data_IF_084879032199
#
_entry.id   IF_084879032199
#
_cell.length_a   1.000
_cell.length_b   1.000
_cell.length_c   1.000
_cell.angle_alpha   90.00
_cell.angle_beta   90.00
_cell.angle_gamma   90.00
#
_symmetry.space_group_name_H-M   'P 1'
#
loop_
_entity.id
_entity.type
_entity.pdbx_description
1 polymer ?
#
# COMPACT_ATOMS: atom_id res chain seq x y z
N UNK A 1 14.27 -26.58 16.38
CA UNK A 1 13.73 -25.14 15.95
C UNK A 1 13.85 -23.98 16.55
N UNK A 2 14.10 -23.77 17.58
CA UNK A 2 14.64 -22.36 18.44
C UNK A 2 16.12 -21.96 18.36
N UNK A 3 16.93 -22.73 18.61
CA UNK A 3 18.27 -22.79 18.16
C UNK A 3 18.61 -22.54 16.29
N UNK A 4 17.85 -23.10 16.22
CA UNK A 4 17.64 -22.80 14.11
C UNK A 4 17.85 -21.82 13.56
N UNK A 5 16.20 -20.92 14.38
CA UNK A 5 16.20 -19.37 13.97
C UNK A 5 16.64 -19.02 14.34
N UNK A 6 17.23 -19.12 15.94
CA UNK A 6 17.79 -17.82 16.33
C UNK A 6 19.43 -17.88 15.33
N UNK A 7 19.69 -18.91 14.84
CA UNK A 7 21.49 -18.61 13.87
C UNK A 7 20.47 -18.09 12.64
N UNK A 8 19.44 -18.49 12.16
CA UNK A 8 18.81 -17.35 10.75
C UNK A 8 18.71 -16.32 11.41
N UNK A 9 18.44 -15.57 12.01
CA UNK A 9 18.18 -14.39 12.45
C UNK A 9 19.89 -13.77 12.68
N UNK A 10 20.96 -14.52 13.32
CA UNK A 10 21.91 -14.32 12.91
C UNK A 10 22.77 -13.84 12.04
N UNK A 11 22.12 -14.58 10.89
CA UNK A 11 22.55 -14.08 9.53
C UNK A 11 22.48 -13.77 8.64
N UNK A 12 21.14 -12.66 9.42
CA UNK A 12 20.90 -11.59 8.59
C UNK A 12 22.06 -10.22 8.38
N UNK A 13 21.88 -9.96 6.73
CA UNK A 13 23.23 -9.27 6.47
C UNK A 13 22.90 -7.75 6.41
N UNK A 14 23.19 -6.84 7.66
CA UNK A 14 23.21 -5.87 6.95
C UNK A 14 23.76 -4.79 5.64
N UNK A 15 24.81 -5.68 5.71
CA UNK A 15 25.57 -4.57 4.03
C UNK A 15 24.91 -5.09 3.05
N UNK A 16 24.42 -6.44 2.95
CA UNK A 16 23.56 -6.31 1.70
C UNK A 16 22.07 -6.01 1.50
N UNK A 17 21.72 -6.02 2.86
CA UNK A 17 20.64 -5.28 2.51
C UNK A 17 20.57 -3.55 2.39
N UNK A 18 21.56 -2.99 3.12
CA UNK A 18 21.81 -1.49 2.77
C UNK A 18 22.17 -1.19 1.12
N UNK A 19 23.46 -2.97 0.30
CA UNK A 19 23.61 -2.82 -0.62
C UNK A 19 22.38 -2.47 -1.68
N UNK A 20 21.31 -3.73 -1.64
CA UNK A 20 20.44 -3.64 -2.37
C UNK A 20 18.98 -3.09 -2.17
N UNK A 21 19.12 -1.87 -0.73
CA UNK A 21 18.35 -1.39 -0.97
C UNK A 21 18.56 -0.39 -1.55
N UNK A 22 19.91 0.34 -1.84
CA UNK A 22 20.26 1.17 -2.59
C UNK A 22 20.03 1.44 -4.26
N UNK A 23 20.02 -0.06 -4.70
CA UNK A 23 20.32 -0.68 -5.29
C UNK A 23 18.79 -0.62 -6.18
N UNK A 24 17.82 -1.04 -5.66
CA UNK A 24 16.37 -0.88 -5.50
C UNK A 24 15.92 0.63 -5.89
N UNK A 25 16.36 0.96 -4.93
CA UNK A 25 15.47 2.79 -5.27
C UNK A 25 16.24 3.17 -6.40
N UNK A 26 18.37 2.93 -6.74
CA UNK A 26 18.55 3.81 -8.06
C UNK A 26 17.54 3.27 -9.43
N UNK A 27 16.69 1.89 -8.85
CA UNK A 27 16.09 1.34 -9.95
C UNK A 27 14.82 2.11 -10.18
N UNK A 28 14.54 3.29 -10.92
CA UNK A 28 13.10 4.41 -11.00
C UNK A 28 12.25 3.20 -11.26
N UNK A 29 11.32 2.73 -10.75
CA UNK A 29 10.17 1.66 -11.46
C UNK A 29 9.06 2.49 -11.00
N UNK A 30 8.39 3.29 -11.58
CA UNK A 30 7.14 4.11 -11.80
C UNK A 30 5.92 3.04 -12.34
N UNK A 31 5.00 2.68 -11.56
CA UNK A 31 3.65 1.87 -12.14
C UNK A 31 3.80 1.62 -13.68
N UNK A 32 3.84 0.73 -14.28
CA UNK A 32 3.71 0.32 -15.50
C UNK A 32 5.17 0.44 -16.36
N UNK A 33 6.10 0.77 -15.34
CA UNK A 33 7.41 0.60 -15.71
C UNK A 33 8.67 0.01 -14.82
N UNK A 34 8.09 -0.70 -14.61
CA UNK A 34 8.64 -2.02 -13.17
C UNK A 34 9.77 -2.98 -13.37
N UNK A 35 10.35 -3.10 -14.69
CA UNK A 35 11.20 -4.30 -15.15
C UNK A 35 12.09 -4.49 -14.45
N UNK A 36 13.13 -2.82 -14.52
CA UNK A 36 14.25 -2.62 -14.05
C UNK A 36 13.94 -3.23 -12.15
N UNK A 37 13.48 -2.54 -11.96
CA UNK A 37 13.45 -2.97 -10.59
C UNK A 37 12.82 -4.38 -9.50
N UNK A 38 12.11 -5.49 -10.77
CA UNK A 38 12.04 -6.43 -11.26
C UNK A 38 13.66 -7.15 -11.14
N UNK A 39 14.22 -7.07 -12.09
CA UNK A 39 15.46 -7.15 -12.65
C UNK A 39 16.07 -7.11 -11.52
N UNK A 40 16.51 -6.37 -10.74
CA UNK A 40 17.03 -5.96 -9.48
C UNK A 40 17.21 -7.42 -8.21
N UNK A 41 15.58 -7.21 -8.16
CA UNK A 41 15.37 -8.58 -7.18
C UNK A 41 15.09 -10.06 -7.23
N UNK A 42 15.31 -10.06 -8.69
CA UNK A 42 15.32 -11.73 -9.13
C UNK A 42 17.35 -11.94 -9.41
N UNK A 43 17.94 -10.95 -9.45
CA UNK A 43 19.59 -10.83 -9.78
C UNK A 43 20.33 -11.32 -7.92
N UNK A 44 19.43 -10.68 -7.45
CA UNK A 44 19.46 -10.46 -5.85
C UNK A 44 19.33 -12.10 -5.18
N UNK A 45 18.36 -12.79 -5.88
CA UNK A 45 17.35 -14.05 -5.48
C UNK A 45 18.64 -15.28 -6.44
N UNK A 46 18.77 -15.15 -7.33
CA UNK A 46 19.33 -15.58 -8.36
C UNK A 46 20.93 -15.70 -7.84
N UNK A 47 21.80 -14.72 -7.19
CA UNK A 47 22.86 -15.22 -6.78
C UNK A 47 22.92 -15.50 -5.25
N UNK A 48 21.91 -15.50 -4.45
CA UNK A 48 21.69 -16.28 -3.60
C UNK A 48 20.93 -17.93 -3.66
N UNK A 49 20.87 -18.16 -5.01
CA UNK A 49 20.37 -19.37 -5.15
C UNK A 49 19.43 -19.97 -5.01
N UNK A 50 18.30 -18.85 -4.87
CA UNK A 50 16.80 -19.14 -4.29
C UNK A 50 16.22 -19.22 -5.60
N UNK A 51 15.23 -20.15 -5.83
CA UNK A 51 14.53 -20.28 -6.90
C UNK A 51 13.30 -19.08 -7.36
N UNK A 52 13.09 -18.63 -8.39
CA UNK A 52 11.98 -18.09 -8.77
C UNK A 52 11.08 -18.19 -9.67
N UNK A 53 10.29 -17.81 -10.27
CA UNK A 53 9.05 -17.37 -11.40
C UNK A 53 8.63 -15.93 -11.46
N UNK A 54 8.62 -16.25 -13.07
CA UNK A 54 7.88 -14.74 -13.79
C UNK A 54 6.42 -15.05 -13.62
N UNK A 55 5.33 -13.93 -13.59
CA UNK A 55 4.12 -14.28 -13.66
C UNK A 55 3.99 -13.15 -14.53
N UNK A 56 3.76 -13.48 -16.07
CA UNK A 56 3.22 -12.45 -16.91
C UNK A 56 1.99 -11.47 -16.30
N UNK A 57 2.32 -9.91 -15.95
CA UNK A 57 1.17 -9.18 -15.63
C UNK A 57 0.46 -8.47 -17.18
N UNK A 58 -0.63 -8.96 -17.68
CA UNK A 58 -0.79 -8.03 -18.74
C UNK A 58 -0.97 -6.68 -18.42
N UNK A 59 -0.41 -5.92 -19.98
CA UNK A 59 -1.18 -4.62 -20.52
C UNK A 59 -1.73 -4.07 -21.49
N UNK A 60 -2.18 -3.11 -21.61
CA UNK A 60 -2.82 -3.01 -23.15
C UNK A 60 -2.06 -1.55 -23.87
N UNK A 61 -0.84 -0.97 -22.85
CA UNK A 61 -0.61 0.40 -23.94
C UNK A 61 1.03 -0.10 -23.03
N UNK A 62 1.92 -0.70 -23.07
CA UNK A 62 3.04 -0.84 -22.56
C UNK A 62 4.41 -2.16 -22.54
N UNK A 63 5.33 -1.57 -21.88
CA UNK A 63 5.95 -2.96 -21.65
C UNK A 63 5.50 -4.31 -21.39
N UNK A 64 5.67 -5.24 -22.03
CA UNK A 64 5.29 -6.80 -22.40
C UNK A 64 6.30 -7.23 -21.31
N UNK A 65 7.31 -6.86 -20.69
CA UNK A 65 7.96 -7.33 -19.77
C UNK A 65 7.55 -7.46 -18.44
N UNK A 66 6.35 -6.94 -18.06
CA UNK A 66 5.87 -6.73 -16.81
C UNK A 66 5.41 -8.14 -16.36
N UNK A 67 6.27 -8.09 -15.34
CA UNK A 67 5.80 -9.59 -14.29
C UNK A 67 6.01 -9.25 -12.76
N UNK A 68 5.26 -10.02 -12.18
CA UNK A 68 4.72 -10.29 -10.72
C UNK A 68 6.73 -11.93 -10.01
N UNK A 69 7.54 -11.02 -9.68
CA UNK A 69 8.36 -12.18 -9.37
C UNK A 69 7.97 -13.27 -7.96
N UNK A 70 7.92 -14.13 -7.62
CA UNK A 70 7.25 -14.99 -7.04
C UNK A 70 8.16 -16.26 -6.76
N UNK A 71 8.76 -16.15 -5.27
CA UNK A 71 9.34 -17.40 -4.48
C UNK A 71 8.10 -18.16 -3.82
N UNK A 72 8.37 -19.70 -4.08
CA UNK A 72 7.67 -21.13 -3.39
C UNK A 72 8.69 -21.45 -2.55
N UNK A 73 8.85 -21.65 -1.44
CA UNK A 73 9.26 -22.42 -0.44
C UNK A 73 8.58 -23.81 -0.05
N UNK A 74 9.11 -24.90 0.17
CA UNK A 74 8.11 -26.46 0.54
C UNK A 74 6.95 -26.67 -0.64
N UNK A 75 6.17 -27.87 -0.12
CA UNK A 75 4.88 -27.94 -0.38
C UNK A 75 4.00 -26.97 -0.91
N UNK A 76 3.32 -27.26 -2.12
CA UNK A 76 1.43 -26.81 -1.83
C UNK A 76 0.98 -27.52 -1.02
N UNK A 77 -0.22 -27.04 -0.61
CA UNK A 77 -0.59 -25.59 -0.40
C UNK A 77 -0.03 -24.84 0.34
N UNK A 78 0.34 -23.72 -0.23
CA UNK A 78 0.56 -22.48 0.50
C UNK A 78 -0.21 -22.18 1.89
N UNK A 79 0.80 -21.81 3.31
CA UNK A 79 -0.18 -21.74 4.56
C UNK A 79 0.21 -20.41 4.87
N UNK A 80 0.99 -19.51 4.07
CA UNK A 80 2.03 -18.05 4.41
C UNK A 80 1.89 -17.62 2.74
N UNK A 81 1.65 -16.40 2.73
CA UNK A 81 1.68 -15.65 1.65
C UNK A 81 2.66 -14.23 2.23
N UNK A 82 4.14 -13.60 2.30
CA UNK A 82 4.23 -12.32 1.67
C UNK A 82 4.28 -11.83 0.75
N UNK A 83 3.87 -10.14 0.75
CA UNK A 83 4.00 -9.69 -0.38
C UNK A 83 4.39 -8.55 -0.04
N UNK A 84 4.91 -7.77 -1.53
CA UNK A 84 5.45 -6.56 -1.41
C UNK A 84 5.47 -6.19 -2.73
N UNK A 85 5.32 -4.72 -2.96
CA UNK A 85 5.04 -4.09 -4.00
C UNK A 85 6.42 -3.69 -4.78
N UNK A 86 6.78 -3.21 -6.38
CA UNK A 86 8.19 -2.69 -6.47
C UNK A 86 8.13 -1.54 -7.47
N UNK A 87 6.96 -1.24 -7.59
CA UNK A 87 6.84 -0.13 -7.80
C UNK A 87 6.45 1.15 -6.90
N UNK A 88 6.36 2.26 -7.91
CA UNK A 88 6.90 3.44 -7.08
C UNK A 88 5.69 4.48 -7.65
N UNK A 89 5.16 5.48 -6.56
CA UNK A 89 4.45 6.61 -7.79
C UNK A 89 5.35 7.34 -8.59
N UNK A 90 4.98 8.03 -9.38
CA UNK A 90 6.08 8.88 -10.55
C UNK A 90 6.55 10.36 -9.69
N UNK A 91 7.82 10.68 -10.52
CA UNK A 91 8.37 11.84 -10.08
C UNK A 91 7.64 13.18 -10.01
N UNK A 92 7.60 13.65 -8.99
CA UNK A 92 7.26 14.90 -9.28
C UNK A 92 8.05 16.36 -9.67
N UNK A 93 9.51 15.93 -9.58
CA UNK A 93 10.50 16.80 -10.53
C UNK A 93 11.38 15.80 -10.92
N UNK A 94 12.32 15.68 -11.94
CA UNK A 94 13.62 15.31 -12.59
C UNK A 94 14.90 15.47 -11.52
N UNK A 95 15.23 13.97 -11.51
CA UNK A 95 16.79 13.47 -10.53
C UNK A 95 16.20 13.75 -8.94
N UNK A 96 14.92 13.77 -8.25
CA UNK A 96 14.27 12.75 -7.14
C UNK A 96 14.37 11.87 -6.86
N UNK A 97 15.03 10.65 -7.49
CA UNK A 97 14.54 9.09 -7.03
C UNK A 97 15.96 8.24 -6.61
N UNK A 98 17.38 9.41 -6.72
CA UNK A 98 18.13 8.50 -6.23
C UNK A 98 18.57 8.37 -4.79
N UNK A 99 18.91 7.39 -4.53
CA UNK A 99 19.47 6.82 -3.39
C UNK A 99 20.13 7.63 -2.26
N UNK A 100 20.08 8.47 -1.18
CA UNK A 100 21.05 9.32 -0.25
C UNK A 100 20.86 8.55 1.16
N UNK A 101 22.29 7.89 1.39
CA UNK A 101 22.49 7.72 2.49
C UNK A 101 23.29 8.71 3.56
N UNK A 102 22.20 9.07 4.81
CA UNK A 102 22.66 9.74 5.89
C UNK A 102 22.56 8.76 7.29
N UNK A 103 24.11 8.46 7.49
CA UNK A 103 24.16 7.12 8.53
C UNK A 103 23.12 6.05 8.51
N UNK A 104 22.38 5.90 9.05
CA UNK A 104 21.45 4.60 9.30
C UNK A 104 20.00 5.08 8.76
N UNK A 105 20.08 5.85 8.07
CA UNK A 105 19.02 6.41 7.31
C UNK A 105 18.68 6.22 5.52
N UNK A 106 18.09 5.98 4.94
CA UNK A 106 18.28 5.67 3.43
C UNK A 106 17.37 6.59 2.87
N UNK A 107 17.34 7.53 2.54
CA UNK A 107 16.44 8.53 1.63
C UNK A 107 16.17 7.74 0.29
N UNK A 108 15.13 8.53 -0.39
CA UNK A 108 14.83 8.06 -2.36
C UNK A 108 13.53 7.81 -1.89
N UNK A 109 13.01 7.96 -3.41
CA UNK A 109 12.15 7.36 -4.07
C UNK A 109 11.41 6.10 -4.05
N UNK A 110 10.18 5.47 -3.05
CA UNK A 110 10.10 4.12 -2.53
C UNK A 110 10.92 3.51 -1.79
N UNK A 111 11.31 4.19 -0.77
CA UNK A 111 12.41 3.48 0.55
C UNK A 111 11.79 3.15 1.42
N UNK A 112 10.65 3.88 1.87
CA UNK A 112 9.65 3.50 2.56
C UNK A 112 8.26 2.79 1.96
N UNK A 113 8.12 3.66 1.13
CA UNK A 113 6.69 2.59 0.49
C UNK A 113 6.82 1.62 -1.04
N UNK A 114 7.30 0.52 -1.43
CA UNK A 114 7.66 -0.20 -0.53
C UNK A 114 8.59 -1.01 -0.81
N UNK A 115 10.13 -0.28 -0.90
CA UNK A 115 11.29 -1.55 -1.19
C UNK A 115 12.03 -1.98 -0.05
N UNK A 116 11.88 -1.08 0.59
CA UNK A 116 12.97 -1.66 2.34
C UNK A 116 11.79 -2.28 2.67
N UNK A 117 10.67 -2.61 2.83
CA UNK A 117 9.78 -3.95 2.62
C UNK A 117 10.39 -5.25 2.12
N UNK A 118 10.56 -5.01 0.72
CA UNK A 118 10.29 -5.71 -0.23
C UNK A 118 11.94 -6.48 -0.10
N UNK A 119 13.17 -5.23 0.19
CA UNK A 119 14.41 -5.76 0.26
C UNK A 119 15.02 -6.72 1.62
N UNK A 120 13.69 -6.36 2.97
CA UNK A 120 13.48 -7.09 4.28
C UNK A 120 13.26 -8.39 3.75
N UNK A 121 12.24 -8.80 2.81
CA UNK A 121 11.65 -10.14 2.16
C UNK A 121 12.83 -11.07 1.58
N UNK A 122 13.73 -10.19 0.54
CA UNK A 122 14.61 -10.39 0.12
C UNK A 122 15.80 -11.49 0.77
N UNK A 123 16.42 -10.41 1.87
CA UNK A 123 17.28 -10.91 3.13
C UNK A 123 16.67 -12.13 4.14
N UNK A 124 15.29 -11.83 4.40
CA UNK A 124 14.72 -13.36 4.97
C UNK A 124 14.90 -14.54 4.09
N UNK A 125 14.48 -14.34 2.73
CA UNK A 125 14.51 -15.57 1.88
C UNK A 125 16.03 -16.07 2.16
N UNK A 126 16.72 -15.09 2.09
CA UNK A 126 18.32 -15.41 1.74
C UNK A 126 18.92 -16.34 2.56
N UNK A 127 18.53 -15.86 4.11
CA UNK A 127 18.81 -16.96 5.19
C UNK A 127 18.19 -17.47 5.65
N UNK A 128 16.98 -17.95 5.25
CA UNK A 128 15.99 -19.19 5.13
C UNK A 128 16.60 -20.18 4.30
N UNK A 129 17.10 -19.75 3.36
CA UNK A 129 17.66 -20.96 2.07
C UNK A 129 18.59 -21.23 2.26
N UNK A 130 19.86 -20.36 3.06
CA UNK A 130 21.04 -20.13 3.03
C UNK A 130 21.28 -21.58 4.69
N UNK A 131 20.07 -21.13 5.53
CA UNK A 131 20.05 -22.18 6.57
C UNK A 131 19.44 -23.99 6.29
N UNK A 132 19.38 -24.33 4.93
CA UNK A 132 19.26 -25.59 4.44
C UNK A 132 17.90 -26.18 5.33
N UNK A 133 16.97 -25.55 6.15
CA UNK A 133 15.91 -26.35 6.56
C UNK A 133 14.46 -26.37 6.03
N UNK A 134 14.53 -27.49 6.01
CA UNK A 134 13.69 -28.37 5.48
C UNK A 134 12.46 -27.76 5.65
N UNK A 135 11.54 -27.12 4.77
CA UNK A 135 9.77 -26.15 5.01
C UNK A 135 9.22 -27.46 4.85
N UNK A 136 7.85 -27.93 5.88
CA UNK A 136 7.09 -29.13 5.83
C UNK A 136 5.96 -27.97 5.09
N UNK A 137 5.45 -26.95 5.30
CA UNK A 137 4.59 -26.25 4.61
C UNK A 137 4.86 -25.46 3.99
N UNK A 138 4.22 -25.16 2.73
CA UNK A 138 4.56 -24.06 1.63
C UNK A 138 4.22 -22.75 2.31
N UNK A 139 5.42 -21.79 1.78
CA UNK A 139 5.51 -20.42 2.12
C UNK A 139 5.70 -19.61 0.86
N UNK A 140 4.51 -18.56 0.10
CA UNK A 140 5.06 -17.84 -0.67
C UNK A 140 5.40 -16.75 -0.51
N UNK A 141 6.42 -16.22 -1.40
CA UNK A 141 6.94 -14.61 -1.45
C UNK A 141 6.64 -14.48 -2.57
N UNK A 142 6.11 -13.01 -2.67
CA UNK A 142 5.68 -12.49 -3.99
C UNK A 142 6.07 -11.08 -4.00
N UNK A 143 6.53 -10.15 -5.40
CA UNK A 143 7.26 -9.25 -5.57
C UNK A 143 6.18 -8.52 -6.55
N UNK A 144 5.36 -7.76 -6.17
CA UNK A 144 3.74 -7.35 -7.46
C UNK A 144 4.51 -6.19 -8.21
N UNK A 145 3.61 -6.09 -9.04
CA UNK A 145 3.58 -4.80 -9.72
C UNK A 145 2.44 -3.98 -9.66
N UNK A 146 3.02 -2.38 -10.22
CA UNK A 146 1.48 -1.98 -9.95
C UNK A 146 0.51 -1.40 -9.14
N UNK A 147 0.94 -1.57 -7.94
CA UNK A 147 0.18 -1.49 -6.59
C UNK A 147 -0.43 0.17 -6.55
N UNK A 148 0.72 1.03 -6.56
CA UNK A 148 0.68 2.62 -6.65
C UNK A 148 -0.65 3.24 -7.46
N UNK A 149 -1.19 2.33 -8.56
CA UNK A 149 -1.78 2.72 -9.56
C UNK A 149 -3.54 1.90 -9.81
N UNK A 150 -3.08 0.30 -10.08
CA UNK A 150 -4.31 -0.43 -10.41
C UNK A 150 -4.19 -1.56 -9.86
N UNK A 151 -3.08 -2.28 -8.83
CA UNK A 151 -3.08 -3.45 -8.33
C UNK A 151 -3.33 -4.43 -9.27
N UNK A 152 -2.78 -4.42 -10.24
CA UNK A 152 -2.96 -5.59 -11.50
C UNK A 152 -2.22 -6.57 -10.88
N UNK A 153 -0.92 -6.43 -10.57
CA UNK A 153 -0.22 -7.26 -10.70
C UNK A 153 -0.88 -8.21 -8.80
N UNK A 154 -1.24 -7.68 -7.88
CA UNK A 154 -1.80 -8.40 -7.04
C UNK A 154 -3.68 -9.22 -7.87
N UNK A 155 -3.75 -8.37 -8.63
CA UNK A 155 -5.00 -8.79 -9.17
C UNK A 155 -4.83 -10.37 -10.10
N UNK A 156 -3.87 -10.25 -10.29
CA UNK A 156 -2.94 -11.31 -11.23
C UNK A 156 -2.70 -12.26 -10.81
N UNK A 157 -2.25 -12.45 -9.05
CA UNK A 157 -1.47 -13.23 -8.35
C UNK A 157 -2.49 -13.84 -7.95
N UNK A 158 -4.24 -13.62 -7.25
CA UNK A 158 -5.21 -13.61 -6.57
C UNK A 158 -5.64 -14.93 -7.39
N UNK A 159 -5.15 -14.87 -8.51
CA UNK A 159 -5.89 -15.99 -9.60
C UNK A 159 -5.22 -17.28 -9.25
N UNK A 160 -4.01 -17.21 -8.94
CA UNK A 160 -3.37 -18.63 -9.27
C UNK A 160 -2.72 -19.11 -7.46
N UNK A 161 -2.51 -18.20 -7.04
CA UNK A 161 -1.89 -18.26 -5.28
C UNK A 161 -3.21 -17.95 -4.59
N UNK A 162 -2.84 -18.55 -3.32
CA UNK A 162 -3.46 -18.62 -2.44
C UNK A 162 -3.11 -18.83 -0.98
N UNK A 163 -2.97 -18.10 0.17
CA UNK A 163 -2.98 -18.53 1.44
C UNK A 163 -3.88 -18.10 2.32
N UNK A 164 -3.98 -18.93 3.47
CA UNK A 164 -4.49 -18.76 4.58
C UNK A 164 -4.40 -17.53 5.43
N UNK A 165 -3.47 -16.89 5.61
CA UNK A 165 -2.49 -16.25 5.87
C UNK A 165 -1.97 -15.09 4.99
N UNK A 166 -1.95 -13.87 5.07
CA UNK A 166 -1.11 -13.33 4.13
C UNK A 166 -0.27 -11.57 4.92
N UNK A 167 0.69 -11.62 4.25
CA UNK A 167 1.55 -10.29 4.92
C UNK A 167 1.70 -9.77 4.12
N UNK A 168 1.21 -7.94 4.25
CA UNK A 168 1.45 -7.18 2.92
C UNK A 168 2.95 -6.29 4.01
N UNK A 169 4.01 -6.09 3.22
CA UNK A 169 5.07 -5.57 3.96
C UNK A 169 5.02 -4.26 3.47
N UNK A 170 4.15 -2.81 4.25
CA UNK A 170 3.91 -1.95 3.67
C UNK A 170 4.28 -0.87 4.88
N UNK A 171 4.47 0.17 4.70
CA UNK A 171 5.29 0.82 6.02
C UNK A 171 4.22 1.37 7.08
N UNK A 172 4.64 0.44 8.11
CA UNK A 172 3.22 0.41 9.41
C UNK A 172 4.97 0.42 10.70
N UNK A 173 5.51 0.88 10.75
CA UNK A 173 7.16 0.96 11.39
C UNK A 173 7.16 -0.56 12.47
N UNK A 174 6.98 -1.73 11.60
CA UNK A 174 6.30 -2.94 12.52
C UNK A 174 5.44 -2.99 13.00
N UNK A 175 4.39 -2.43 13.14
CA UNK A 175 2.80 -2.53 13.98
C UNK A 175 2.33 -3.52 12.90
N UNK A 176 1.88 -4.63 13.56
CA UNK A 176 0.83 -5.48 12.84
C UNK A 176 -0.36 -4.41 13.06
N UNK A 177 -0.56 -4.58 11.76
CA UNK A 177 -1.84 -4.08 11.43
C UNK A 177 -2.78 -5.43 10.66
N UNK A 178 -3.88 -5.29 11.79
CA UNK A 178 -4.74 -5.80 11.87
C UNK A 178 -6.52 -5.53 11.45
N UNK A 179 -6.55 -4.32 11.15
CA UNK A 179 -7.31 -3.96 10.77
C UNK A 179 -7.01 -2.39 9.35
N UNK A 180 -7.61 -2.47 7.93
CA UNK A 180 -7.21 -1.87 6.87
C UNK A 180 -8.14 -0.86 6.28
N UNK A 181 -7.60 0.74 6.38
CA UNK A 181 -8.82 1.33 5.54
C UNK A 181 -9.34 1.14 4.43
N UNK A 182 -10.18 1.71 3.70
CA UNK A 182 -11.25 1.93 2.32
C UNK A 182 -10.56 2.77 1.70
N UNK A 183 -10.81 2.64 0.51
CA UNK A 183 -10.30 4.32 -0.33
C UNK A 183 -11.74 4.10 -1.39
N UNK A 184 -12.23 4.99 -1.35
CA UNK A 184 -13.17 5.76 -2.04
C UNK A 184 -12.66 6.90 -3.16
N UNK A 185 -12.43 7.12 -4.22
CA UNK A 185 -12.23 7.73 -5.03
C UNK A 185 -13.75 8.84 -6.05
N UNK A 186 -13.61 9.70 -6.00
CA UNK A 186 -15.27 10.50 -6.18
C UNK A 186 -14.49 11.37 -7.12
N UNK A 187 -15.03 11.96 -8.21
CA UNK A 187 -14.93 13.07 -9.25
C UNK A 187 -16.28 14.31 -8.91
N UNK A 188 -15.81 14.99 -8.70
CA UNK A 188 -16.97 16.22 -8.46
C UNK A 188 -16.88 16.97 -9.98
N UNK A 189 -17.96 17.06 -10.58
CA UNK A 189 -17.88 18.03 -11.35
C UNK A 189 -19.25 19.51 -11.01
N UNK A 190 -18.91 20.64 -11.23
CA UNK A 190 -20.03 21.88 -11.34
C UNK A 190 -19.85 22.49 -13.11
N UNK A 191 -21.37 22.79 -13.28
CA UNK A 191 -21.32 23.20 -14.12
C UNK A 191 -21.92 24.59 -14.28
N UNK A 192 -21.90 25.52 -14.62
CA UNK A 192 -22.58 26.68 -14.18
C UNK A 192 -22.78 27.60 -15.39
N UNK A 193 -23.16 29.15 -15.46
CA UNK A 193 -23.57 29.53 -16.19
C UNK A 193 -22.65 30.41 -16.54
N UNK A 194 -22.18 31.04 -18.14
CA UNK A 194 -21.63 31.94 -18.18
C UNK A 194 -22.09 33.68 -18.38
N UNK A 195 -21.50 34.53 -18.10
CA UNK A 195 -21.75 35.76 -17.73
C UNK A 195 -20.26 36.47 -17.92
N UNK A 196 -20.46 37.82 -17.89
CA UNK A 196 -19.35 39.12 -17.96
C UNK A 196 -18.57 38.82 -16.73
N UNK A 197 -17.21 38.74 -16.58
CA UNK A 197 -16.78 38.76 -15.34
C UNK A 197 -17.43 39.88 -14.69
N UNK A 198 -17.40 41.38 -14.89
CA UNK A 198 -17.38 42.57 -14.13
C UNK A 198 -18.96 42.38 -13.65
N UNK A 199 -19.45 41.23 -14.21
CA UNK A 199 -21.38 41.12 -13.59
C UNK A 199 -21.39 39.52 -13.24
N UNK A 200 -20.58 39.94 -12.09
CA UNK A 200 -20.70 37.98 -11.62
C UNK A 200 -21.48 37.34 -11.57
N UNK A 201 -22.85 38.12 -10.71
CA UNK A 201 -24.48 37.43 -10.31
C UNK A 201 -25.15 37.55 -11.47
N UNK A 202 -24.83 37.71 -12.86
CA UNK A 202 -25.43 37.55 -13.67
C UNK A 202 -25.56 35.97 -14.52
N UNK A 203 -24.50 35.29 -13.76
CA UNK A 203 -24.11 34.05 -14.09
C UNK A 203 -24.13 32.87 -13.01
N UNK A 204 -23.79 31.32 -13.30
CA UNK A 204 -23.54 30.96 -12.25
C UNK A 204 -21.77 30.50 -12.43
N UNK A 205 -21.00 30.77 -11.37
CA UNK A 205 -19.71 30.43 -11.39
C UNK A 205 -19.31 29.08 -11.15
N UNK A 206 -19.18 28.17 -11.64
CA UNK A 206 -18.58 27.11 -11.08
C UNK A 206 -17.43 26.72 -10.37
N UNK A 207 -16.27 27.39 -10.31
CA UNK A 207 -15.57 27.33 -9.76
C UNK A 207 -15.67 27.47 -7.93
N UNK A 208 -16.64 28.86 -8.12
CA UNK A 208 -17.17 29.02 -6.58
C UNK A 208 -17.75 28.30 -6.00
N UNK A 209 -18.51 27.38 -6.66
CA UNK A 209 -19.49 26.61 -6.13
C UNK A 209 -18.70 25.17 -5.99
N UNK A 210 -17.66 25.24 -6.59
CA UNK A 210 -16.89 23.66 -6.63
C UNK A 210 -15.86 23.94 -5.29
N UNK A 211 -14.98 25.18 -5.15
CA UNK A 211 -14.62 25.59 -3.82
C UNK A 211 -15.57 25.17 -2.11
N UNK A 212 -16.74 25.91 -2.51
CA UNK A 212 -17.58 25.53 -1.78
C UNK A 212 -18.58 24.25 -1.42
N UNK A 213 -18.44 23.37 -2.36
CA UNK A 213 -18.28 21.91 -2.11
C UNK A 213 -17.77 21.04 -1.20
N UNK A 214 -16.12 21.52 -1.80
CA UNK A 214 -15.30 20.69 -1.47
C UNK A 214 -14.73 21.59 0.10
N UNK A 215 -14.99 22.46 0.48
CA UNK A 215 -15.21 22.74 1.78
C UNK A 215 -15.76 22.19 3.02
N UNK A 216 -16.88 22.39 1.84
CA UNK A 216 -18.84 21.71 3.11
C UNK A 216 -18.00 19.84 3.44
N UNK A 217 -17.89 19.32 2.07
CA UNK A 217 -16.72 18.28 1.80
C UNK A 217 -15.89 17.66 3.53
N UNK A 218 -15.15 18.29 3.45
CA UNK A 218 -14.05 18.60 4.49
C UNK A 218 -14.39 18.99 5.66
N UNK A 219 -15.41 20.03 5.91
CA UNK A 219 -15.52 20.59 7.16
C UNK A 219 -16.61 19.36 7.92
N UNK A 220 -17.16 19.00 7.15
CA UNK A 220 -18.26 18.20 7.26
C UNK A 220 -17.80 16.17 7.80
N UNK A 221 -16.17 16.00 7.31
CA UNK A 221 -15.64 14.80 7.86
C UNK A 221 -14.55 15.31 9.02
N UNK A 222 -14.71 16.47 9.45
CA UNK A 222 -13.85 16.55 10.58
C UNK A 222 -14.97 17.06 11.47
N UNK A 223 -16.01 16.18 11.78
CA UNK A 223 -17.27 16.33 12.55
C UNK A 223 -17.68 15.05 12.77
N UNK A 224 -18.15 14.79 14.25
CA UNK A 224 -18.74 13.51 14.71
C UNK A 224 -20.01 12.83 13.36
N UNK A 225 -19.72 11.12 13.20
CA UNK A 225 -18.85 11.18 13.61
C UNK A 225 -17.78 10.48 13.46
N UNK A 226 -17.04 11.34 11.95
CA UNK A 226 -16.21 10.68 11.49
C UNK A 226 -14.57 11.19 11.43
N UNK A 227 -14.73 11.97 12.66
CA UNK A 227 -12.84 12.69 12.81
C UNK A 227 -11.66 12.17 13.06
N UNK A 228 -12.03 11.00 13.19
CA UNK A 228 -10.73 10.23 13.00
C UNK A 228 -10.78 9.06 12.45
N UNK A 229 -11.72 8.85 11.76
CA UNK A 229 -12.57 7.75 10.74
C UNK A 229 -12.19 7.70 9.23
N UNK A 230 -11.65 9.12 8.81
CA UNK A 230 -12.29 9.41 7.45
C UNK A 230 -11.00 10.41 7.76
N UNK A 231 -10.35 10.07 6.32
CA UNK A 231 -8.89 11.35 6.07
C UNK A 231 -9.79 11.90 4.50
N UNK A 232 -9.97 12.66 4.45
CA UNK A 232 -10.68 13.63 3.09
C UNK A 232 -9.13 14.52 2.50
N UNK A 233 -8.59 14.40 0.86
CA UNK A 233 -7.92 14.81 0.19
C UNK A 233 -8.72 15.40 -1.11
N UNK A 234 -8.74 16.32 -1.47
CA UNK A 234 -8.70 17.15 -2.39
C UNK A 234 -6.96 17.33 -3.39
N UNK A 235 -7.67 15.93 -4.26
CA UNK A 235 -6.42 15.69 -5.25
C UNK A 235 -5.98 16.81 -6.15
N UNK A 236 -7.10 17.17 -7.19
CA UNK A 236 -6.82 17.45 -8.85
C UNK A 236 -8.17 18.57 -8.46
N UNK A 237 -7.85 19.37 -8.96
CA UNK A 237 -9.40 20.60 -9.36
C UNK A 237 -8.84 21.36 -10.45
N UNK A 238 -9.69 21.20 -11.47
CA UNK A 238 -9.49 22.23 -12.89
C UNK A 238 -11.05 22.88 -13.49
N UNK A 239 -10.66 24.06 -13.57
CA UNK A 239 -11.76 24.73 -13.89
C UNK A 239 -11.54 26.10 -15.10
N UNK A 240 -12.50 26.50 -15.27
CA UNK A 240 -12.29 28.26 -15.77
C UNK A 240 -11.95 27.95 -17.74
N UNK A 241 -12.27 29.55 -18.14
CA UNK A 241 -11.77 29.53 -19.32
C UNK A 241 -10.43 30.98 -19.15
N UNK A 242 -9.62 31.08 -20.30
CA UNK A 242 -8.90 32.05 -20.36
C UNK A 242 -9.54 33.44 -20.80
N UNK A 243 -10.80 33.54 -20.81
CA UNK A 243 -12.02 34.43 -21.24
C UNK A 243 -12.39 35.48 -19.24
N UNK A 244 -12.01 36.18 -20.44
CA UNK A 244 -12.74 37.31 -18.54
C UNK A 244 -14.46 37.23 -19.07
N UNK A 245 -14.27 35.79 -18.51
CA UNK A 245 -16.21 35.81 -17.99
C UNK A 245 -15.91 34.88 -17.03
N UNK A 246 -17.13 34.51 -16.43
CA UNK A 246 -17.86 33.81 -15.04
C UNK A 246 -17.38 32.19 -15.58
N UNK A 247 -17.13 31.26 -14.45
CA UNK A 247 -16.74 29.85 -15.22
C UNK A 247 -17.85 29.35 -15.30
N UNK A 248 -17.50 28.54 -16.61
CA UNK A 248 -19.15 27.81 -16.80
C UNK A 248 -18.63 26.32 -16.48
N UNK A 249 -17.44 25.57 -16.31
CA UNK A 249 -17.26 24.71 -15.51
C UNK A 249 -16.16 24.32 -14.64
N UNK A 250 -15.97 23.14 -13.79
CA UNK A 250 -15.36 22.67 -12.83
C UNK A 250 -15.68 21.77 -12.69
N UNK A 251 -14.43 20.76 -12.71
CA UNK A 251 -13.98 19.44 -12.13
C UNK A 251 -13.21 19.32 -10.88
N UNK A 252 -13.22 18.64 -10.05
CA UNK A 252 -12.25 18.23 -8.84
C UNK A 252 -12.31 16.52 -8.71
N UNK A 253 -11.28 15.70 -8.44
CA UNK A 253 -10.81 15.04 -8.10
C UNK A 253 -10.62 14.77 -6.12
N UNK A 254 -11.49 14.00 -5.72
CA UNK A 254 -11.24 14.21 -3.92
C UNK A 254 -11.20 12.53 -3.43
N UNK A 255 -10.26 12.46 -3.01
CA UNK A 255 -9.86 10.61 -2.35
C UNK A 255 -10.68 10.48 -0.84
N UNK A 256 -10.98 9.62 -0.95
CA UNK A 256 -11.37 9.24 0.60
C UNK A 256 -10.62 7.94 1.69
N UNK A 257 -10.00 8.44 2.78
CA UNK A 257 -9.54 7.04 3.30
C UNK A 257 -10.14 6.51 4.25
N UNK A 258 -10.95 5.60 4.59
CA UNK A 258 -12.20 4.91 5.09
C UNK A 258 -11.68 4.15 6.11
N UNK A 259 -12.21 4.27 7.23
CA UNK A 259 -11.95 3.64 8.94
C UNK A 259 -13.21 1.82 7.79
N UNK A 260 -12.74 1.10 8.23
CA UNK A 260 -13.51 -0.37 8.44
C UNK A 260 -15.09 -0.05 9.03
N UNK A 261 -14.82 1.04 9.87
CA UNK A 261 -16.22 1.36 10.41
C UNK A 261 -17.47 2.14 9.63
N UNK A 262 -16.62 2.91 8.71
CA UNK A 262 -16.95 3.52 8.09
C UNK A 262 -18.17 3.01 6.52
N UNK A 263 -18.91 3.24 6.47
CA UNK A 263 -19.78 2.77 5.37
C UNK A 263 -19.44 3.17 4.02
N UNK A 264 -19.62 3.25 2.71
CA UNK A 264 -20.15 3.87 1.66
C UNK A 264 -20.86 4.72 1.53
N UNK A 265 -22.26 4.49 2.06
CA UNK A 265 -23.56 4.99 2.24
C UNK A 265 -22.87 6.75 3.28
N UNK A 266 -22.21 6.00 4.31
CA UNK A 266 -22.21 7.49 5.16
C UNK A 266 -21.46 8.25 4.47
N UNK A 267 -20.07 7.78 3.52
CA UNK A 267 -19.76 9.21 2.34
C UNK A 267 -20.38 9.80 1.87
N UNK A 268 -21.29 8.93 0.67
CA UNK A 268 -22.52 9.04 0.01
C UNK A 268 -23.30 10.08 0.64
N UNK A 269 -23.45 10.31 1.79
CA UNK A 269 -24.37 11.04 2.89
C UNK A 269 -23.57 12.27 2.82
N UNK A 270 -22.61 12.28 3.05
CA UNK A 270 -21.53 13.10 3.34
C UNK A 270 -22.07 14.11 2.46
N UNK A 271 -21.39 13.74 1.00
CA UNK A 271 -21.55 14.34 -0.43
C UNK A 271 -22.06 15.08 -1.01
N UNK A 272 -23.67 14.43 -0.11
CA UNK A 272 -25.15 14.66 -0.65
C UNK A 272 -25.53 15.62 0.19
N UNK A 273 -25.08 15.77 1.43
CA UNK A 273 -25.51 16.85 2.70
C UNK A 273 -24.63 18.14 2.00
N UNK A 274 -23.65 17.84 1.55
CA UNK A 274 -22.82 18.81 1.31
C UNK A 274 -23.54 19.66 -0.33
N UNK A 275 -23.55 18.73 -1.21
CA UNK A 275 -24.34 19.21 -2.21
C UNK A 275 -25.48 19.72 -2.36
N UNK A 276 -26.21 19.63 -1.56
CA UNK A 276 -27.87 20.42 -1.11
C UNK A 276 -27.41 21.56 -0.48
N UNK A 277 -26.48 22.21 0.69
CA UNK A 277 -26.18 23.04 0.95
C UNK A 277 -25.78 23.75 -0.30
N UNK A 278 -24.48 23.67 -1.09
CA UNK A 278 -23.98 24.11 -1.92
C UNK A 278 -25.37 24.51 -3.44
N UNK A 279 -26.05 23.58 -3.93
CA UNK A 279 -27.09 23.78 -4.89
C UNK A 279 -27.62 24.95 -4.10
N UNK A 280 -28.09 25.12 -3.07
CA UNK A 280 -29.13 26.09 -2.12
C UNK A 280 -28.44 27.46 -2.74
N UNK A 281 -27.25 27.93 -2.04
CA UNK A 281 -26.64 28.53 -2.34
C UNK A 281 -26.10 29.66 -3.52
N UNK A 282 -26.06 28.29 -4.76
CA UNK A 282 -25.50 28.62 -6.18
C UNK A 282 -26.58 28.20 -7.11
N UNK A 283 -28.02 28.41 -6.71
CA UNK A 283 -29.25 28.30 -7.85
C UNK A 283 -28.67 28.12 -9.18
N UNK A 284 -27.82 28.70 -9.57
CA UNK A 284 -27.16 28.95 -11.41
C UNK A 284 -26.23 27.98 -11.44
N UNK A 285 -26.08 26.87 -10.94
CA UNK A 285 -24.80 26.05 -10.77
C UNK A 285 -25.62 24.59 -10.81
N UNK A 286 -25.26 23.46 -11.60
CA UNK A 286 -26.06 22.24 -11.68
C UNK A 286 -24.27 21.12 -11.12
N UNK A 287 -24.49 20.68 -9.82
CA UNK A 287 -23.48 19.83 -9.12
C UNK A 287 -24.04 18.64 -9.97
N UNK A 288 -22.88 17.65 -10.10
CA UNK A 288 -22.99 16.23 -9.96
C UNK A 288 -21.68 15.40 -9.35
N UNK A 289 -22.05 14.17 -8.71
CA UNK A 289 -20.63 13.67 -8.53
C UNK A 289 -20.51 11.82 -9.00
N UNK A 290 -19.45 11.54 -9.28
CA UNK A 290 -19.35 10.10 -9.92
C UNK A 290 -18.37 9.31 -8.73
N UNK A 291 -18.17 8.45 -8.48
CA UNK A 291 -17.29 7.14 -7.64
C UNK A 291 -16.81 6.45 -8.82
N UNK A 292 -15.48 6.66 -8.52
CA UNK A 292 -14.67 6.30 -9.32
C UNK A 292 -14.04 4.56 -9.38
N UNK A 293 -13.55 4.90 -8.05
CA UNK A 293 -13.37 3.67 -7.65
C UNK A 293 -13.55 3.25 -5.77
N UNK A 294 -14.05 1.91 -5.31
CA UNK A 294 -14.27 1.80 -4.06
C UNK A 294 -13.43 0.52 -3.65
N UNK A 295 -12.67 0.58 -2.23
CA UNK A 295 -12.08 -0.61 -2.31
C UNK A 295 -12.38 -0.90 -0.36
N UNK A 296 -13.14 -1.70 -0.35
CA UNK A 296 -14.17 -1.54 1.17
C UNK A 296 -12.54 -2.04 2.25
N UNK A 297 -12.51 -1.23 2.97
CA UNK A 297 -12.00 -1.55 4.02
C UNK A 297 -12.34 -2.72 5.16
N UNK A 298 -11.41 -3.28 5.96
CA UNK A 298 -11.75 -4.74 6.43
C UNK A 298 -10.92 -4.31 7.67
N UNK A 299 -11.25 -5.46 8.90
CA UNK A 299 -10.99 -5.98 10.21
C UNK A 299 -11.00 -7.00 10.61
N UNK A 300 -9.77 -7.68 11.02
CA UNK A 300 -9.56 -9.35 11.60
C UNK A 300 -9.59 -9.07 12.85
N UNK A 301 -10.61 -10.10 13.53
CA UNK A 301 -10.15 -10.27 15.25
C UNK A 301 -8.85 -10.69 15.30
N UNK A 302 -8.18 -9.62 15.91
CA UNK A 302 -6.93 -10.14 17.29
C UNK A 302 -6.80 -11.74 17.63
N UNK A 303 -7.81 -12.40 17.77
CA UNK A 303 -7.81 -13.62 18.96
C UNK A 303 -7.76 -14.68 17.42
N UNK A 304 -7.75 -14.21 16.33
CA UNK A 304 -7.90 -15.02 15.00
C UNK A 304 -6.81 -16.49 14.94
N UNK A 305 -6.84 -17.15 15.24
CA UNK A 305 -6.16 -18.56 15.35
C UNK A 305 -4.49 -18.62 14.42
N UNK A 306 -4.93 -18.25 13.20
CA UNK A 306 -4.10 -18.03 12.10
C UNK A 306 -2.73 -16.94 12.10
N UNK A 307 -2.87 -16.05 13.62
CA UNK A 307 -2.03 -15.55 13.72
C UNK A 307 -1.31 -15.33 14.50
N UNK A 308 -1.59 -16.90 14.75
CA UNK A 308 -0.62 -17.46 15.95
C UNK A 308 1.10 -17.98 15.20
N UNK A 309 1.09 -17.51 14.28
CA UNK A 309 2.67 -17.98 13.53
C UNK A 309 3.07 -16.57 14.03
N UNK A 310 2.53 -15.69 13.18
CA UNK A 310 2.87 -14.11 13.37
C UNK A 310 3.39 -13.70 14.59
N UNK A 311 2.01 -14.13 15.77
CA UNK A 311 2.64 -13.34 17.41
C UNK A 311 4.05 -14.25 17.62
N UNK A 312 4.49 -15.69 17.48
CA UNK A 312 5.24 -15.88 17.84
C UNK A 312 6.56 -15.30 17.00
N UNK A 313 6.65 -15.17 15.58
CA UNK A 313 7.48 -14.56 14.71
C UNK A 313 8.32 -13.33 15.35
N UNK A 314 7.21 -12.19 16.50
CA UNK A 314 7.03 -11.22 16.78
C UNK A 314 7.82 -11.56 18.01
N UNK A 315 7.44 -12.28 19.40
CA UNK A 315 8.28 -12.48 20.16
C UNK A 315 9.80 -13.26 19.75
N UNK A 316 9.74 -13.96 18.90
CA UNK A 316 11.21 -14.29 18.34
C UNK A 316 12.19 -13.16 17.57
N UNK A 317 11.50 -12.13 17.39
CA UNK A 317 12.42 -10.61 16.64
C UNK A 317 11.98 -9.90 17.95
N UNK A 318 11.51 -10.19 18.65
CA UNK A 318 12.17 -9.46 20.19
C UNK A 318 11.34 -8.15 19.88
N UNK A 319 9.73 -8.13 19.23
CA UNK A 319 9.07 -7.07 19.13
C UNK A 319 8.02 -7.30 20.24
N UNK A 320 6.83 -6.24 20.05
CA UNK A 320 5.84 -6.48 20.93
C UNK A 320 4.98 -6.39 20.07
N UNK A 321 3.97 -7.25 20.42
CA UNK A 321 2.69 -7.44 19.83
C UNK A 321 1.70 -6.73 20.25
N UNK A 322 1.00 -5.63 19.44
CA UNK A 322 0.46 -4.40 19.59
C UNK A 322 -0.13 -4.00 18.22
N UNK A 323 -1.25 -4.79 17.79
CA UNK A 323 -1.87 -4.21 16.62
C UNK A 323 -2.60 -2.50 16.48
N UNK A 324 -2.39 -2.75 15.55
CA UNK A 324 -2.74 -1.39 14.82
C UNK A 324 -4.08 -1.19 13.71
N UNK A 325 -4.15 0.12 13.41
CA UNK A 325 -4.85 0.07 12.22
C UNK A 325 -3.68 1.04 10.99
N UNK A 326 -4.18 0.39 9.50
CA UNK A 326 -3.11 0.94 8.13
C UNK A 326 -4.09 1.51 7.78
N UNK A 327 -4.05 3.02 8.17
CA UNK A 327 -4.75 4.20 7.37
C UNK A 327 -4.54 4.95 6.20
N UNK A 328 -4.20 3.63 5.22
CA UNK A 328 -4.33 3.71 4.03
C UNK A 328 -5.20 2.55 2.98
N UNK A 329 -4.98 2.55 1.74
CA UNK A 329 -5.76 0.89 1.06
C UNK A 329 -4.52 0.61 0.27
N UNK A 330 -4.32 -0.40 0.23
CA UNK A 330 -2.88 -1.11 -0.35
C UNK A 330 -3.82 -2.60 -1.09
N UNK A 331 -2.76 -3.09 -1.64
CA UNK A 331 -3.10 -4.47 -2.01
C UNK A 331 -3.84 -5.34 -1.59
N UNK A 332 -3.25 -5.01 -0.01
CA UNK A 332 -4.23 -5.96 0.95
C UNK A 332 -5.88 -5.71 0.68
N UNK A 333 -6.62 -4.41 0.53
CA UNK A 333 -7.68 -4.73 0.07
C UNK A 333 -7.98 -6.14 -1.10
N UNK A 334 -7.30 -6.18 -2.14
CA UNK A 334 -7.26 -6.89 -3.41
C UNK A 334 -7.00 -8.33 -2.41
N UNK A 335 -6.17 -8.81 -2.11
CA UNK A 335 -6.38 -10.26 -0.68
C UNK A 335 -7.25 -10.27 -0.18
N UNK A 336 -7.87 -9.55 0.33
CA UNK A 336 -8.97 -9.81 1.29
C UNK A 336 -9.96 -10.13 1.08
N UNK A 337 -10.45 -9.75 -0.72
CA UNK A 337 -11.33 -10.30 -1.42
C UNK A 337 -11.73 -11.76 -1.20
N UNK A 338 -10.43 -12.44 -1.38
CA UNK A 338 -10.03 -13.94 -1.41
C UNK A 338 -10.13 -14.84 -0.33
N UNK A 339 -10.77 -14.14 0.82
CA UNK A 339 -11.11 -15.00 2.35
C UNK A 339 -9.70 -15.10 2.87
N UNK A 340 -8.25 -14.52 2.61
CA UNK A 340 -7.45 -14.96 3.56
C UNK A 340 -7.50 -13.78 4.66
N UNK A 341 -6.84 -14.12 5.99
CA UNK A 341 -6.43 -13.23 6.67
C UNK A 341 -5.49 -12.31 6.66
N UNK A 342 -5.25 -11.04 6.48
CA UNK A 342 -4.22 -9.91 5.69
C UNK A 342 -4.04 -9.04 6.39
N UNK A 343 -2.88 -9.00 7.13
CA UNK A 343 -2.43 -8.07 7.79
C UNK A 343 -1.33 -7.09 7.29
N UNK A 344 -1.10 -5.95 7.57
CA UNK A 344 0.06 -5.28 6.71
C UNK A 344 1.11 -5.12 8.17
N UNK A 345 2.10 -5.73 7.53
CA UNK A 345 3.50 -5.12 8.65
C UNK A 345 4.30 -5.10 7.54
N UNK A 346 5.09 -3.83 7.96
CA UNK A 346 6.33 -3.74 7.31
C UNK A 346 7.35 -2.14 7.91
N UNK A 347 8.56 -2.40 7.43
CA UNK A 347 9.78 -1.34 7.83
C UNK A 347 9.59 0.30 6.94
N UNK A 348 9.46 1.26 8.09
CA UNK A 348 9.12 2.40 7.40
C UNK A 348 7.88 3.04 8.17
N UNK A 349 7.79 4.16 7.66
CA UNK A 349 6.44 5.07 8.46
C UNK A 349 5.51 5.87 7.11
N UNK A 350 4.35 5.36 6.77
CA UNK A 350 3.46 5.88 6.06
C UNK A 350 3.49 7.23 6.22
N UNK A 351 3.71 7.93 7.03
CA UNK A 351 3.57 9.51 6.95
C UNK A 351 4.70 10.25 6.18
N UNK A 352 6.25 9.54 5.96
CA UNK A 352 7.01 9.94 4.73
C UNK A 352 6.58 9.72 3.60
N UNK A 353 6.29 8.63 3.43
CA UNK A 353 5.56 7.82 2.18
C UNK A 353 5.24 9.01 1.02
N UNK A 354 5.43 9.09 -0.05
CA UNK A 354 5.45 10.20 -1.26
C UNK A 354 5.66 11.25 -1.07
N UNK A 355 6.45 11.15 -0.02
CA UNK A 355 6.92 12.71 0.57
C UNK A 355 8.41 13.31 -0.17
N UNK A 356 8.83 14.09 -0.40
CA UNK A 356 10.20 14.39 -0.69
C UNK A 356 11.69 14.25 -0.16
N UNK A 357 11.30 13.91 0.97
CA UNK A 357 12.18 13.45 1.83
C UNK A 357 12.06 12.03 2.47
N UNK A 358 11.09 11.07 1.93
CA UNK A 358 11.04 9.88 2.41
C UNK A 358 12.09 9.03 2.09
N UNK A 359 12.13 8.27 3.48
CA UNK A 359 13.49 7.57 3.76
C UNK A 359 12.88 6.15 4.72
N UNK A 360 13.92 5.35 4.83
CA UNK A 360 13.52 4.03 5.90
C UNK A 360 14.75 4.05 7.06
N UNK A 361 14.52 3.72 8.03
CA UNK A 361 15.61 3.31 8.86
C UNK A 361 16.48 1.66 8.35
N UNK A 362 17.51 1.86 8.36
CA UNK A 362 18.43 0.46 8.42
C UNK A 362 18.27 -0.21 9.81
N UNK A 363 18.13 -0.28 10.73
CA UNK A 363 17.34 -0.78 11.69
C UNK A 363 16.43 -0.74 11.48
N UNK A 364 15.00 -0.71 10.97
CA UNK A 364 14.12 -1.22 10.64
C UNK A 364 13.91 -2.01 9.85
N UNK A 365 14.37 -1.89 8.72
CA UNK A 365 14.67 -3.17 7.24
C UNK A 365 15.20 -4.42 7.85
N UNK A 366 16.13 -4.22 8.72
CA UNK A 366 16.99 -5.11 9.46
C UNK A 366 16.24 -6.03 10.03
N UNK A 367 14.84 -5.49 11.45
CA UNK A 367 14.33 -5.70 11.99
C UNK A 367 12.92 -6.80 11.20
N UNK A 368 12.68 -6.16 10.08
CA UNK A 368 11.74 -6.59 9.52
C UNK A 368 11.92 -7.98 8.60
N UNK A 369 13.31 -8.23 8.41
CA UNK A 369 14.00 -9.15 7.56
C UNK A 369 13.97 -10.00 8.84
N UNK A 370 14.17 -9.85 10.22
CA UNK A 370 14.19 -10.68 10.94
C UNK A 370 12.82 -11.16 11.22
N UNK A 371 11.78 -10.56 11.77
CA UNK A 371 10.22 -10.84 11.68
C UNK A 371 9.91 -11.31 10.63
N UNK A 372 10.53 -11.61 9.37
CA UNK A 372 9.68 -12.14 8.30
C UNK A 372 10.69 -13.41 7.92
N UNK A 373 11.83 -13.57 8.35
CA UNK A 373 13.12 -15.07 8.61
C UNK A 373 12.26 -16.26 9.33
N UNK A 374 11.67 -15.38 10.72
CA UNK A 374 11.01 -16.30 11.83
C UNK A 374 10.09 -16.28 11.41
N UNK A 375 8.96 -15.81 10.75
CA UNK A 375 7.27 -16.01 10.34
C UNK A 375 7.53 -17.05 9.43
N UNK A 376 8.80 -17.01 8.36
CA UNK A 376 8.78 -18.25 7.60
C UNK A 376 8.97 -19.26 8.23
N UNK A 377 10.13 -19.44 8.99
CA UNK A 377 10.39 -20.46 9.75
C UNK A 377 9.29 -21.39 10.65
N UNK A 378 8.52 -20.17 11.46
CA UNK A 378 7.72 -20.69 12.50
C UNK A 378 6.10 -21.10 11.74
N UNK A 379 5.70 -20.83 10.01
CA UNK A 379 4.96 -21.21 9.32
C UNK A 379 5.20 -22.46 8.82
N UNK A 380 6.21 -22.22 7.77
CA UNK A 380 6.73 -23.24 7.28
C UNK A 380 7.64 -24.30 7.78
N UNK A 381 7.76 -24.76 9.04
CA UNK A 381 8.41 -25.73 10.24
C UNK A 381 6.79 -26.36 11.04
N UNK A 382 7.25 -27.39 11.83
CA UNK A 382 6.34 -28.45 12.54
C UNK A 382 5.44 -27.26 13.21
N UNK A 383 4.34 -27.27 12.86
CA UNK A 383 2.86 -26.76 14.23
C UNK A 383 3.73 -27.58 15.43
N UNK A 384 3.86 -27.05 16.62
CA UNK A 384 4.21 -27.44 17.80
C UNK A 384 2.99 -27.66 18.40
N UNK A 385 2.32 -28.87 18.48
CA UNK A 385 0.90 -28.61 18.75
C UNK A 385 0.81 -28.18 20.32
N UNK A 386 0.31 -26.95 20.39
CA UNK A 386 0.54 -26.86 21.95
C UNK A 386 -0.83 -27.64 22.71
N UNK A 387 0.05 -28.84 23.36
CA UNK A 387 -1.00 -29.74 23.60
C UNK A 387 -2.41 -29.05 24.95
N UNK A 388 -3.21 -29.26 24.08
CA UNK A 388 -4.58 -29.68 25.31
C UNK A 388 -4.15 -30.35 27.05
N UNK A 389 -3.92 -29.66 27.61
CA UNK A 389 -4.14 -29.95 29.35
C UNK A 389 -5.20 -29.19 29.44
#
# INVERSE_FOLDING_TARGET
MKKDTARILDSIDRNRITSLLIEAINSYSPSFAESQAVEVFSAALEKAGVPYTLQPVPWTTGDDSRANLIVQLGPSPLVLLLVGHVDTIGLWHEGGHGARRNDDIIYGLGAADMKGGCVALIEALIAVVKAGIPMKHGIGVAFVVGEEESGDGAQELIKTVSAPLTIIGEPTALVPCTAHYGYLETRLISTGQRAHAAVPEAGGNAINAMLAWMMKIIGQSQSPPFPSQLAVNPREIHGGEPYFVVAEHCEALIDFHVSPDVTREDIEMLIRTAHKSVSTAHPLVHLEHQHLLWAPGFRHSEEDQRLGSLRRAYEQAGLSWQPGDFRSHSDANIFNTTGTLTVVCGPGDLAVAHGREEHVRLDEVEQAARLYAALICEAGGDQVESGSR
#
